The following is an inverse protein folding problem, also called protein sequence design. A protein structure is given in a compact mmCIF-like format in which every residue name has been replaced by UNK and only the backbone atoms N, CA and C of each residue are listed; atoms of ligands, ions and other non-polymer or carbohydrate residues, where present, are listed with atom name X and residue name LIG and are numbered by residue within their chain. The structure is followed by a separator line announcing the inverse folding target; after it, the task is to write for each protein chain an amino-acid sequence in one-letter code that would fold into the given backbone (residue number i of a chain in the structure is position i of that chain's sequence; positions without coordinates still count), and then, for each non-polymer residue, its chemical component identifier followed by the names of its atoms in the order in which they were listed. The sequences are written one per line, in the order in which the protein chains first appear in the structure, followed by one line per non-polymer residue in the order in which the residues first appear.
data_IF_375565598297
#
_entry.id   IF_375565598297
#
_cell.length_a   1.000
_cell.length_b   1.000
_cell.length_c   1.000
_cell.angle_alpha   90.00
_cell.angle_beta   90.00
_cell.angle_gamma   90.00
#
_symmetry.space_group_name_H-M   'P 1'
#
loop_
_entity.id
_entity.type
_entity.pdbx_description
1 polymer ?
#
# COMPACT_ATOMS: atom_id res chain seq x y z
N UNK A 1 -24.56 4.59 -6.69
CA UNK A 1 -23.64 6.15 -5.81
C UNK A 1 -22.55 5.56 -7.01
N UNK A 2 -22.22 6.69 -8.17
CA UNK A 2 -20.78 6.53 -8.57
C UNK A 2 -19.56 7.34 -7.74
N UNK A 3 -18.89 6.65 -7.22
CA UNK A 3 -17.74 7.47 -6.12
C UNK A 3 -16.72 7.49 -7.62
N UNK A 4 -16.15 8.99 -6.94
CA UNK A 4 -14.63 9.42 -7.84
C UNK A 4 -13.60 8.96 -6.85
N UNK A 5 -12.13 8.85 -7.97
CA UNK A 5 -11.01 9.09 -7.01
C UNK A 5 -10.73 10.60 -6.33
N UNK A 6 -11.26 11.58 -6.52
CA UNK A 6 -11.44 12.64 -5.64
C UNK A 6 -12.04 12.43 -4.20
N UNK A 7 -13.29 11.48 -3.91
CA UNK A 7 -14.04 10.94 -3.23
C UNK A 7 -13.21 10.19 -2.36
N UNK A 8 -12.42 9.03 -3.07
CA UNK A 8 -11.30 8.37 -2.10
C UNK A 8 -10.23 9.01 -1.68
N UNK A 9 -9.44 10.27 -2.26
CA UNK A 9 -9.10 11.01 -1.79
C UNK A 9 -9.20 11.57 -0.33
N UNK A 10 -10.37 12.11 -0.47
CA UNK A 10 -10.61 13.00 0.29
C UNK A 10 -11.00 12.13 1.81
N UNK A 11 -12.04 10.74 1.03
CA UNK A 11 -12.19 10.15 2.52
C UNK A 11 -12.37 8.36 1.99
N UNK A 12 -10.70 7.95 2.57
CA UNK A 12 -9.97 7.06 2.34
C UNK A 12 -11.25 5.14 3.03
N UNK A 13 -12.08 5.42 3.88
CA UNK A 13 -12.90 5.07 4.31
C UNK A 13 -13.35 4.20 3.59
N UNK A 14 -14.76 5.33 2.48
CA UNK A 14 -15.61 4.64 1.64
C UNK A 14 -15.39 3.75 0.98
N UNK A 15 -13.68 3.02 1.20
CA UNK A 15 -13.54 1.90 0.13
C UNK A 15 -12.52 0.90 1.03
N UNK A 16 -12.26 1.46 2.41
CA UNK A 16 -11.97 0.65 3.31
C UNK A 16 -13.16 -0.43 3.34
N UNK A 17 -12.11 -1.75 3.55
CA UNK A 17 -13.01 -3.17 4.46
C UNK A 17 -11.82 -3.75 5.18
N UNK A 18 -12.73 -4.12 6.18
CA UNK A 18 -11.69 -4.86 7.71
C UNK A 18 -12.60 -6.38 7.14
N UNK A 19 -11.55 -7.48 7.55
CA UNK A 19 -11.50 -9.19 7.11
C UNK A 19 -10.94 -9.69 8.69
N UNK A 20 -11.34 -10.66 8.86
CA UNK A 20 -10.48 -11.74 9.89
C UNK A 20 -9.94 -12.63 9.23
N UNK A 21 -8.38 -12.72 8.98
CA UNK A 21 -7.50 -14.16 8.53
C UNK A 21 -7.31 -14.71 9.30
N UNK A 22 -7.17 -16.21 9.55
CA UNK A 22 -6.39 -16.62 10.70
C UNK A 22 -6.81 -16.06 11.80
N UNK A 23 -7.35 -15.62 12.79
CA UNK A 23 -7.62 -15.36 13.89
C UNK A 23 -6.68 -13.78 14.32
N UNK A 24 -6.37 -12.69 13.04
CA UNK A 24 -5.96 -11.49 12.42
C UNK A 24 -6.97 -10.49 11.93
N UNK A 25 -7.30 -9.13 12.69
CA UNK A 25 -7.61 -8.16 12.05
C UNK A 25 -6.99 -7.89 10.66
N UNK A 26 -7.58 -7.56 9.89
CA UNK A 26 -6.78 -7.04 8.68
C UNK A 26 -7.63 -5.73 8.25
N UNK A 27 -7.38 -4.76 8.06
CA UNK A 27 -7.81 -3.70 7.44
C UNK A 27 -7.48 -2.98 5.95
N UNK A 28 -8.37 -3.90 4.68
CA UNK A 28 -7.55 -3.72 3.80
C UNK A 28 -8.32 -1.88 3.38
N UNK A 29 -7.18 -1.10 2.92
CA UNK A 29 -7.41 0.35 2.77
C UNK A 29 -6.59 0.82 1.50
N UNK A 30 -7.44 1.89 0.94
CA UNK A 30 -6.15 2.88 0.07
C UNK A 30 -4.61 2.57 0.62
N UNK A 31 -3.30 2.68 0.10
CA UNK A 31 -2.26 3.31 0.57
C UNK A 31 -2.14 4.96 0.56
N UNK A 32 -1.72 5.31 1.53
CA UNK A 32 -1.43 6.67 1.96
C UNK A 32 0.26 6.90 2.08
N UNK A 33 0.28 7.85 1.59
CA UNK A 33 1.52 9.27 1.65
C UNK A 33 2.42 8.65 2.92
N UNK A 34 1.47 8.48 4.16
CA UNK A 34 1.97 8.56 5.05
C UNK A 34 2.50 6.80 5.61
N UNK A 35 2.34 6.35 4.69
CA UNK A 35 2.38 4.45 5.09
C UNK A 35 4.27 4.31 4.54
N UNK A 36 4.95 5.28 3.73
CA UNK A 36 6.12 5.19 3.17
C UNK A 36 6.99 4.01 3.98
N UNK A 37 6.96 4.31 5.56
CA UNK A 37 8.00 3.85 6.38
C UNK A 37 7.25 2.42 6.68
N UNK A 38 6.05 2.33 6.90
CA UNK A 38 5.77 0.95 7.44
C UNK A 38 5.59 -0.42 5.66
N UNK A 39 5.65 0.60 4.75
CA UNK A 39 5.59 -0.08 3.11
C UNK A 39 7.21 -0.50 2.73
N UNK A 40 7.87 0.42 3.24
CA UNK A 40 9.64 0.03 3.30
C UNK A 40 9.90 -1.05 4.33
N UNK A 41 9.33 -1.30 5.87
CA UNK A 41 9.32 -2.35 6.56
C UNK A 41 8.85 -3.55 5.97
N UNK A 42 7.68 -3.62 4.97
CA UNK A 42 7.55 -4.21 4.49
C UNK A 42 8.04 -5.31 3.75
N UNK A 43 8.35 -4.56 2.80
CA UNK A 43 9.29 -4.75 1.84
C UNK A 43 10.77 -5.02 2.14
N UNK A 44 11.47 -4.35 3.17
CA UNK A 44 12.36 -5.21 3.87
C UNK A 44 12.80 -6.48 4.62
N UNK A 45 11.16 -6.79 4.55
CA UNK A 45 10.81 -8.26 5.23
C UNK A 45 10.48 -9.35 4.26
N UNK A 46 10.41 -9.28 2.83
CA UNK A 46 10.48 -9.53 1.44
C UNK A 46 11.51 -11.31 1.95
N UNK A 47 10.49 -12.41 1.39
CA UNK A 47 12.09 -13.26 1.40
C UNK A 47 11.74 -13.27 0.33
N UNK A 48 13.56 -14.03 0.11
CA UNK A 48 14.39 -13.91 -1.18
C UNK A 48 13.65 -14.35 -1.96
N UNK A 49 13.18 -15.34 -2.35
CA UNK A 49 12.46 -15.59 -3.44
C UNK A 49 11.14 -14.95 -4.29
N UNK A 50 10.77 -13.79 -3.05
CA UNK A 50 9.57 -13.12 -3.73
C UNK A 50 10.99 -12.09 -4.39
N UNK A 51 11.70 -11.95 -3.54
CA UNK A 51 12.34 -10.47 -4.51
C UNK A 51 13.63 -11.18 -5.32
N UNK A 52 13.71 -12.47 -5.94
CA UNK A 52 14.23 -12.53 -6.67
C UNK A 52 13.13 -12.73 -8.20
N UNK A 53 11.94 -12.81 -8.01
CA UNK A 53 10.99 -12.81 -8.92
C UNK A 53 10.27 -10.55 -9.16
N UNK A 54 10.53 -10.10 -8.26
CA UNK A 54 10.15 -9.08 -8.81
C UNK A 54 10.93 -8.00 -9.34
N UNK A 55 10.18 -6.94 -10.20
CA UNK A 55 10.70 -6.24 -10.96
C UNK A 55 11.18 -5.13 -10.86
N UNK A 56 11.25 -5.03 -9.33
CA UNK A 56 11.91 -3.70 -8.85
C UNK A 56 12.87 -3.53 -8.45
N UNK A 57 13.62 -2.23 -8.72
CA UNK A 57 14.90 -1.78 -8.35
C UNK A 57 15.27 -1.78 -7.26
N UNK A 58 14.55 -1.52 -6.03
CA UNK A 58 14.99 -1.35 -4.56
C UNK A 58 13.51 -2.28 -3.62
N UNK A 59 14.60 -2.18 -2.59
CA UNK A 59 13.36 -2.73 -1.38
C UNK A 59 13.03 -1.99 -0.20
N UNK A 60 14.16 -0.67 -0.50
CA UNK A 60 14.05 0.85 0.76
C UNK A 60 13.16 1.51 1.07
N UNK A 61 13.46 2.49 1.85
CA UNK A 61 12.28 3.75 2.31
C UNK A 61 12.28 4.12 0.65
N UNK A 62 13.21 4.78 -0.10
CA UNK A 62 13.13 5.30 -1.13
C UNK A 62 12.21 4.86 -2.47
N UNK A 63 11.95 3.46 -2.45
CA UNK A 63 11.48 2.40 -3.41
C UNK A 63 9.65 2.68 -3.00
N UNK A 64 9.83 2.43 -1.49
CA UNK A 64 8.62 3.02 -0.60
C UNK A 64 7.50 3.77 -0.75
N UNK A 65 8.72 5.27 -0.78
CA UNK A 65 8.07 6.67 -0.91
C UNK A 65 7.44 6.70 -2.45
N UNK A 66 8.33 6.19 -3.33
CA UNK A 66 8.29 6.38 -4.73
C UNK A 66 6.66 5.52 -5.15
N UNK A 67 6.35 4.32 -4.48
CA UNK A 67 5.67 3.49 -4.68
C UNK A 67 4.30 4.56 -3.94
N UNK A 68 4.17 4.86 -2.83
CA UNK A 68 3.01 5.35 -1.86
C UNK A 68 3.05 6.64 -3.12
N UNK A 69 3.77 7.15 -3.50
CA UNK A 69 3.58 9.04 -4.51
C UNK A 69 2.84 8.01 -5.60
N UNK A 70 3.22 7.28 -6.39
CA UNK A 70 2.62 6.51 -7.60
C UNK A 70 0.96 6.59 -7.75
N UNK A 71 1.02 6.03 -6.34
CA UNK A 71 -0.25 5.50 -6.37
C UNK A 71 -1.25 7.03 -6.19
N UNK A 72 -0.40 7.89 -5.15
CA UNK A 72 -1.56 9.45 -5.03
C UNK A 72 -1.36 9.95 -5.98
N UNK A 73 -0.57 10.21 -7.35
CA UNK A 73 -0.33 10.89 -8.27
C UNK A 73 -1.25 10.53 -8.96
N UNK A 74 -1.48 9.11 -9.55
CA UNK A 74 -1.77 8.44 -10.59
C UNK A 74 -3.14 7.64 -10.95
N UNK A 75 -3.44 6.89 -9.80
CA UNK A 75 -4.76 6.37 -9.11
C UNK A 75 -5.59 7.56 -8.25
#
# INVERSE_FOLDING_TARGET
MVLTLDDIDKNPELISTTDYFEGILINFRPLLLTDEKKLAHFLENLGSQTRKFSTRNGYDLNEARDLCFAINRYD
#
